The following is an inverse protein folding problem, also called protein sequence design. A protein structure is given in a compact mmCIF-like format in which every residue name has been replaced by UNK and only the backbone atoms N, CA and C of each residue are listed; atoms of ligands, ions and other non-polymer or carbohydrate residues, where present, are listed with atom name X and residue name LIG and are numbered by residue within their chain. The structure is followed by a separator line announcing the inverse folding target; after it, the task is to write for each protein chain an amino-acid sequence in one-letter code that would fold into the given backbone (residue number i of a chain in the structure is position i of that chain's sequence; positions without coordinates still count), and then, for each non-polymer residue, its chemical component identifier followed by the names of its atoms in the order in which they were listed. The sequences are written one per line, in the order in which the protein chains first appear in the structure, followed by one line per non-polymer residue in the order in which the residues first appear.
data_IF_748559901772
#
_entry.id   IF_748559901772
#
_cell.length_a   1.000
_cell.length_b   1.000
_cell.length_c   1.000
_cell.angle_alpha   90.00
_cell.angle_beta   90.00
_cell.angle_gamma   90.00
#
_symmetry.space_group_name_H-M   'P 1'
#
loop_
_entity.id
_entity.type
_entity.pdbx_description
1 polymer ?
#
# COMPACT_ATOMS: atom_id res chain seq x y z
N UNK A 1 -19.32 16.55 4.10
CA UNK A 1 -18.71 16.90 5.02
C UNK A 1 -18.95 18.49 4.95
N UNK A 2 -19.24 19.50 6.42
CA UNK A 2 -19.69 20.31 6.56
C UNK A 2 -18.45 21.10 6.83
N UNK A 3 -17.62 20.90 7.45
CA UNK A 3 -16.42 21.62 8.71
C UNK A 3 -15.20 20.33 8.84
N UNK A 4 -14.75 21.13 8.21
CA UNK A 4 -12.66 20.91 8.55
C UNK A 4 -11.78 21.56 9.58
N UNK A 5 -11.36 21.46 10.64
CA UNK A 5 -10.96 22.52 11.15
C UNK A 5 -9.55 22.19 11.98
N UNK A 6 -8.73 22.43 11.73
CA UNK A 6 -7.24 21.92 12.22
C UNK A 6 -7.00 22.89 13.27
N UNK A 7 -6.47 22.17 14.66
CA UNK A 7 -5.78 22.89 16.14
C UNK A 7 -4.64 24.01 15.52
N UNK A 8 -3.93 23.64 14.33
CA UNK A 8 -2.69 25.21 13.95
C UNK A 8 -2.33 24.65 12.31
N UNK A 9 -2.12 25.53 12.05
CA UNK A 9 -1.37 25.41 10.13
C UNK A 9 -0.29 25.26 9.76
N UNK A 10 1.12 24.95 10.79
CA UNK A 10 2.23 24.84 10.57
C UNK A 10 2.94 24.10 11.79
N UNK A 11 3.60 23.08 11.24
CA UNK A 11 4.10 21.73 12.21
C UNK A 11 5.87 21.58 12.13
N UNK A 12 6.43 22.43 13.21
CA UNK A 12 7.46 22.05 13.25
C UNK A 12 8.72 21.11 13.71
N UNK A 13 8.44 19.94 12.83
CA UNK A 13 8.87 18.64 12.94
C UNK A 13 10.24 18.49 13.25
N UNK A 14 11.21 19.73 13.64
CA UNK A 14 12.58 19.37 13.31
C UNK A 14 13.16 18.62 14.68
N UNK A 15 12.73 19.04 15.78
CA UNK A 15 13.08 18.44 17.04
C UNK A 15 12.18 17.20 17.34
N UNK A 16 10.96 16.34 17.16
CA UNK A 16 10.41 15.47 17.31
C UNK A 16 9.32 15.24 16.72
N UNK A 17 8.26 14.28 16.93
CA UNK A 17 7.25 14.55 16.10
C UNK A 17 6.22 15.79 16.86
N UNK A 18 5.48 15.78 15.97
CA UNK A 18 4.84 16.92 16.43
C UNK A 18 3.14 16.35 16.32
N UNK A 19 1.89 16.67 17.05
CA UNK A 19 0.71 16.47 17.37
C UNK A 19 -0.33 17.65 17.26
N UNK A 20 -1.22 17.52 16.24
CA UNK A 20 -2.41 18.85 16.53
C UNK A 20 -3.81 18.15 16.36
N UNK A 21 -4.56 18.72 17.11
CA UNK A 21 -6.14 18.30 17.22
C UNK A 21 -7.15 18.71 15.76
N UNK A 22 -8.01 18.15 15.25
CA UNK A 22 -8.91 18.15 14.20
C UNK A 22 -9.76 18.05 14.54
N UNK A 23 -11.01 19.16 14.05
CA UNK A 23 -12.45 18.90 14.06
C UNK A 23 -12.84 18.40 12.95
N UNK A 24 -14.55 17.42 12.62
CA UNK A 24 -14.60 17.59 12.03
C UNK A 24 -16.30 17.48 11.96
N UNK A 25 -17.00 17.92 10.97
CA UNK A 25 -18.82 17.55 11.46
C UNK A 25 -18.94 17.53 10.00
N UNK A 26 -19.93 16.05 9.66
CA UNK A 26 -21.07 15.53 8.48
C UNK A 26 -22.25 15.65 8.91
N UNK A 27 -23.36 15.84 7.74
CA UNK A 27 -24.42 15.77 7.53
C UNK A 27 -25.06 14.81 6.43
N UNK A 28 -25.59 13.97 6.84
CA UNK A 28 -26.37 12.87 6.08
C UNK A 28 -27.77 13.35 6.58
N UNK A 29 -28.87 13.56 4.78
CA UNK A 29 -29.88 13.93 4.63
C UNK A 29 -31.18 12.52 5.18
N UNK A 30 -31.02 12.05 5.38
CA UNK A 30 -31.95 10.81 5.06
C UNK A 30 -31.59 9.29 6.35
N UNK A 31 -30.64 8.86 6.62
CA UNK A 31 -30.11 7.51 7.33
C UNK A 31 -29.36 7.73 8.57
N UNK A 32 -28.81 9.36 8.76
CA UNK A 32 -27.82 9.32 10.11
C UNK A 32 -26.98 8.32 10.18
N UNK A 33 -26.29 8.63 11.51
CA UNK A 33 -24.71 8.28 11.39
C UNK A 33 -24.94 6.77 12.57
N UNK A 34 -25.94 7.09 13.49
CA UNK A 34 -26.75 6.18 14.02
C UNK A 34 -27.48 4.76 14.09
N UNK A 35 -27.54 3.77 13.92
CA UNK A 35 -28.29 3.13 13.12
C UNK A 35 -27.85 1.69 14.28
N UNK A 36 -29.10 1.61 15.74
CA UNK A 36 -29.15 0.66 16.67
C UNK A 36 -29.67 -0.31 16.07
N UNK A 37 -29.39 -0.82 14.51
CA UNK A 37 -29.80 -2.55 14.15
C UNK A 37 -28.73 -2.60 13.08
N UNK A 38 -28.14 -2.15 12.48
CA UNK A 38 -27.08 -2.08 11.33
C UNK A 38 -26.06 -2.74 11.91
N UNK A 39 -25.25 -3.65 11.33
CA UNK A 39 -24.31 -3.97 10.79
C UNK A 39 -22.59 -3.30 10.56
N UNK A 40 -23.14 -1.79 10.46
CA UNK A 40 -22.15 -0.73 9.80
C UNK A 40 -22.05 -0.09 10.35
N UNK A 41 -20.47 0.52 11.33
CA UNK A 41 -20.74 1.53 11.48
C UNK A 41 -19.95 2.99 10.74
N UNK A 42 -20.71 4.19 10.61
CA UNK A 42 -21.24 5.33 10.41
C UNK A 42 -19.08 5.59 10.57
N UNK A 43 -18.27 5.98 9.53
CA UNK A 43 -17.11 6.54 9.68
C UNK A 43 -16.59 7.77 8.64
N UNK A 44 -15.52 8.42 9.10
CA UNK A 44 -14.80 9.37 8.08
C UNK A 44 -13.38 9.26 8.14
N UNK A 45 -12.74 9.02 7.06
CA UNK A 45 -11.36 9.14 6.87
C UNK A 45 -10.92 10.05 5.84
N UNK A 46 -9.65 10.88 6.49
CA UNK A 46 -9.83 12.12 6.01
C UNK A 46 -7.71 11.65 5.76
N UNK A 47 -6.88 11.75 4.37
CA UNK A 47 -5.69 11.64 4.29
C UNK A 47 -5.11 12.62 3.94
N UNK A 48 -4.02 13.43 4.20
CA UNK A 48 -2.93 14.13 3.77
C UNK A 48 -1.65 13.56 3.41
N UNK A 49 -1.48 14.12 2.01
CA UNK A 49 -0.43 13.61 1.09
C UNK A 49 0.84 14.85 1.31
N UNK A 50 2.26 14.53 1.62
CA UNK A 50 3.19 14.97 1.21
C UNK A 50 3.17 16.22 0.03
N UNK A 51 4.24 16.94 -0.52
CA UNK A 51 4.34 17.39 -1.38
C UNK A 51 4.82 16.38 -2.94
N UNK A 52 6.03 15.87 -2.38
CA UNK A 52 6.42 14.63 -3.01
C UNK A 52 5.32 13.31 -3.68
N UNK A 53 4.40 13.47 -2.75
CA UNK A 53 3.23 12.30 -2.91
C UNK A 53 4.11 10.39 -1.97
N UNK A 54 5.01 10.89 -1.44
CA UNK A 54 5.99 9.77 -1.16
C UNK A 54 5.27 9.83 0.44
N UNK A 55 4.79 10.18 1.06
CA UNK A 55 4.54 9.80 2.49
C UNK A 55 3.19 10.43 3.06
N UNK A 56 2.06 9.79 3.76
CA UNK A 56 0.69 9.84 4.07
C UNK A 56 0.13 10.21 5.07
N UNK A 57 -0.17 10.83 5.84
CA UNK A 57 -1.14 10.81 7.43
C UNK A 57 -2.30 10.75 7.40
N UNK A 58 -3.08 10.34 8.10
CA UNK A 58 -4.41 10.06 8.00
C UNK A 58 -5.33 10.17 9.77
N UNK A 59 -6.52 10.68 9.37
CA UNK A 59 -7.26 10.91 10.44
C UNK A 59 -8.77 9.73 9.94
N UNK A 60 -8.51 8.48 11.25
CA UNK A 60 -9.94 7.82 10.85
C UNK A 60 -10.88 7.86 12.41
N UNK A 61 -11.67 8.25 11.73
CA UNK A 61 -13.04 8.68 13.35
C UNK A 61 -14.26 7.85 12.46
N UNK A 62 -14.87 6.58 13.60
CA UNK A 62 -16.09 5.99 13.37
C UNK A 62 -16.84 5.83 14.68
N UNK A 63 -18.62 5.56 14.51
CA UNK A 63 -19.24 5.12 15.71
C UNK A 63 -18.99 4.52 16.65
N UNK A 64 -18.34 3.30 15.78
CA UNK A 64 -17.71 2.68 17.37
C UNK A 64 -17.14 2.95 18.25
N UNK A 65 -16.61 4.57 18.31
CA UNK A 65 -15.52 4.91 18.96
C UNK A 65 -16.69 5.69 20.26
N UNK A 66 -17.74 5.80 19.77
CA UNK A 66 -18.77 6.09 20.75
C UNK A 66 -19.46 5.40 21.44
N UNK A 67 -19.45 3.94 21.22
CA UNK A 67 -20.23 2.56 21.40
C UNK A 67 -19.32 1.87 22.30
N UNK A 68 -18.05 1.84 22.48
CA UNK A 68 -17.27 0.88 22.70
C UNK A 68 -17.18 1.16 24.26
N UNK A 69 -17.39 -0.17 25.14
CA UNK A 69 -17.72 -0.33 26.40
C UNK A 69 -16.07 -0.26 26.52
N UNK A 70 -15.10 -0.90 25.88
CA UNK A 70 -13.65 -0.60 26.08
C UNK A 70 -13.27 0.69 25.33
N UNK A 71 -13.02 2.02 26.50
CA UNK A 71 -12.34 2.95 25.95
C UNK A 71 -11.10 2.85 25.76
N UNK A 72 -10.81 2.57 24.38
CA UNK A 72 -9.00 3.09 23.92
C UNK A 72 -8.85 4.32 24.91
N UNK A 73 -7.76 4.04 25.61
CA UNK A 73 -6.43 5.20 26.60
C UNK A 73 -6.21 6.50 25.49
N UNK A 74 -6.15 5.91 23.74
CA UNK A 74 -5.91 7.18 22.88
C UNK A 74 -7.20 7.87 22.55
N UNK A 75 -8.64 7.40 22.94
CA UNK A 75 -9.88 8.36 22.60
C UNK A 75 -10.33 8.84 23.49
N UNK A 76 -9.73 8.90 24.81
CA UNK A 76 -10.57 9.79 26.07
C UNK A 76 -10.99 10.94 25.78
N UNK A 77 -10.09 11.38 25.11
CA UNK A 77 -10.30 12.90 24.99
C UNK A 77 -11.03 13.74 23.39
N UNK A 78 -11.61 12.65 22.82
CA UNK A 78 -11.86 12.78 21.60
C UNK A 78 -13.84 12.98 21.79
N UNK A 79 -14.21 14.16 21.57
CA UNK A 79 -15.60 14.67 21.96
C UNK A 79 -16.29 14.03 20.74
N UNK A 80 -18.02 13.44 20.77
CA UNK A 80 -18.22 12.60 19.49
C UNK A 80 -19.71 13.43 20.05
N UNK A 81 -20.07 13.87 19.05
CA UNK A 81 -22.08 14.48 19.46
C UNK A 81 -22.43 14.06 18.06
N UNK A 82 -23.56 13.34 17.98
CA UNK A 82 -24.87 12.84 17.11
C UNK A 82 -26.10 13.33 17.69
N UNK A 83 -26.69 14.00 16.33
CA UNK A 83 -28.01 14.89 16.88
C UNK A 83 -28.77 14.61 15.03
N UNK A 84 -29.49 13.05 15.53
CA UNK A 84 -29.95 13.13 14.05
C UNK A 84 -29.11 12.08 13.30
N UNK A 85 -29.54 13.98 12.10
CA UNK A 85 -28.82 13.49 10.54
C UNK A 85 -26.90 14.06 11.03
N UNK A 86 -26.58 14.63 11.90
CA UNK A 86 -25.49 15.42 11.87
C UNK A 86 -24.38 14.62 12.99
N UNK A 87 -23.02 14.48 12.51
CA UNK A 87 -22.03 14.00 13.57
C UNK A 87 -20.86 15.05 13.32
N UNK A 88 -20.84 15.07 14.62
CA UNK A 88 -19.63 15.86 14.52
C UNK A 88 -18.01 14.84 15.93
N UNK A 89 -16.84 15.20 15.23
CA UNK A 89 -15.95 14.31 16.01
C UNK A 89 -14.87 15.76 16.54
N UNK A 90 -14.19 16.14 17.56
CA UNK A 90 -13.67 17.33 18.44
C UNK A 90 -12.61 16.34 19.07
N UNK A 91 -11.37 17.05 19.04
CA UNK A 91 -9.51 16.99 19.45
C UNK A 91 -9.15 15.54 18.87
N UNK A 92 -9.80 15.01 17.67
CA UNK A 92 -8.77 13.93 16.90
C UNK A 92 -8.14 14.25 16.81
N UNK A 93 -7.34 13.81 17.01
CA UNK A 93 -5.50 13.48 17.52
C UNK A 93 -4.75 13.54 16.12
N UNK A 94 -4.03 14.02 15.33
CA UNK A 94 -2.90 13.53 14.34
C UNK A 94 -1.61 14.00 14.77
N UNK A 95 -1.11 12.70 14.67
CA UNK A 95 0.73 13.44 14.10
C UNK A 95 1.04 13.24 13.30
N UNK A 96 2.17 14.23 13.04
CA UNK A 96 3.33 14.27 11.87
C UNK A 96 4.29 13.81 12.78
N UNK A 97 4.79 12.57 12.10
CA UNK A 97 6.26 12.25 12.76
C UNK A 97 7.32 13.31 12.49
N UNK A 98 8.60 13.09 13.32
CA UNK A 98 9.99 13.80 13.13
C UNK A 98 10.30 13.74 11.65
N UNK A 99 11.07 14.15 11.15
CA UNK A 99 11.36 14.08 9.99
C UNK A 99 10.27 13.57 8.68
N UNK A 100 8.95 14.01 8.97
CA UNK A 100 8.38 14.02 7.97
C UNK A 100 8.89 15.51 6.77
N UNK A 101 8.47 15.31 5.65
CA UNK A 101 9.06 15.92 4.27
C UNK A 101 8.61 17.39 5.01
N UNK A 102 9.64 18.59 4.44
CA UNK A 102 9.02 19.43 4.87
C UNK A 102 8.14 20.15 3.19
N UNK A 103 7.05 20.84 3.77
CA UNK A 103 6.19 21.62 2.37
C UNK A 103 5.02 21.47 3.51
N UNK A 104 4.13 22.53 2.28
CA UNK A 104 2.47 22.14 1.68
C UNK A 104 2.19 20.24 1.83
N UNK A 105 2.00 19.55 2.78
CA UNK A 105 0.53 18.89 2.86
C UNK A 105 -0.54 19.02 2.30
N UNK A 106 -1.30 18.30 1.70
CA UNK A 106 -2.84 18.61 1.50
C UNK A 106 -3.37 17.28 1.49
N UNK A 107 -4.91 17.66 1.56
CA UNK A 107 -5.76 16.43 2.14
C UNK A 107 -6.06 16.00 0.80
N UNK A 108 -5.48 15.01 0.66
CA UNK A 108 -5.70 14.27 -0.74
C UNK A 108 -6.93 13.37 -1.31
N UNK A 109 -7.29 12.79 0.38
CA UNK A 109 -8.02 11.69 -0.09
C UNK A 109 -9.83 12.40 1.22
N UNK A 110 -11.16 11.71 1.10
CA UNK A 110 -11.86 12.08 1.65
C UNK A 110 -13.05 10.64 1.87
N UNK A 111 -12.87 9.69 2.55
CA UNK A 111 -13.92 8.88 2.29
C UNK A 111 -14.76 8.18 4.22
N UNK A 112 -15.89 8.82 3.43
CA UNK A 112 -16.89 8.38 4.77
C UNK A 112 -18.34 7.57 4.32
N UNK A 113 -19.14 7.10 5.18
CA UNK A 113 -20.08 6.59 5.05
C UNK A 113 -21.17 6.36 6.68
N UNK A 114 -22.53 6.51 5.87
CA UNK A 114 -23.65 6.81 6.83
C UNK A 114 -23.85 5.10 7.83
N UNK A 115 -24.96 5.07 8.69
CA UNK A 115 -25.64 4.23 9.63
C UNK A 115 -26.39 2.65 8.45
N UNK A 116 -26.31 3.09 7.20
CA UNK A 116 -27.07 1.85 6.25
C UNK A 116 -25.45 2.15 5.17
N UNK A 117 -24.54 2.18 5.44
CA UNK A 117 -23.51 1.39 4.41
C UNK A 117 -23.70 2.75 2.88
N UNK A 118 -24.24 4.09 2.50
CA UNK A 118 -24.32 4.94 1.90
C UNK A 118 -22.91 5.34 1.94
N UNK A 119 -21.76 5.33 1.28
CA UNK A 119 -20.66 6.43 1.18
C UNK A 119 -20.27 6.97 0.55
N UNK A 120 -19.34 7.70 0.63
CA UNK A 120 -18.90 9.24 -0.26
C UNK A 120 -17.21 8.39 0.01
N UNK A 121 -16.77 8.73 -1.71
CA UNK A 121 -15.17 8.76 -1.76
C UNK A 121 -14.76 10.10 -2.63
N UNK A 122 -14.05 10.83 -2.22
CA UNK A 122 -13.54 12.07 -2.71
C UNK A 122 -12.05 12.12 -3.02
N UNK A 123 -11.45 11.90 -3.99
CA UNK A 123 -10.17 12.38 -3.77
C UNK A 123 -9.66 14.08 -5.07
N UNK A 124 -8.13 13.76 -4.56
CA UNK A 124 -8.13 15.36 -5.52
C UNK A 124 -7.22 15.17 -6.92
N UNK A 125 -7.67 15.44 -7.43
CA UNK A 125 -6.93 14.83 -9.31
C UNK A 125 -5.83 15.41 -9.14
N UNK A 126 -5.24 15.44 -10.63
CA UNK A 126 -4.11 16.21 -10.77
C UNK A 126 -3.55 17.84 -10.97
N UNK A 127 -4.98 18.26 -11.17
CA UNK A 127 -5.51 19.34 -12.09
C UNK A 127 -5.40 20.43 -9.98
N UNK A 128 -5.50 19.76 -8.84
CA UNK A 128 -5.94 19.74 -7.84
C UNK A 128 -7.20 20.34 -7.14
N UNK A 129 -8.29 19.88 -8.01
CA UNK A 129 -9.08 19.92 -7.80
C UNK A 129 -9.74 18.77 -6.91
N UNK A 130 -11.12 18.94 -6.09
CA UNK A 130 -11.60 17.59 -5.52
C UNK A 130 -12.50 17.25 -6.10
N UNK A 131 -13.01 15.57 -6.83
CA UNK A 131 -13.62 14.72 -7.38
C UNK A 131 -14.58 13.79 -6.91
N UNK A 132 -15.60 13.58 -6.75
CA UNK A 132 -16.43 12.58 -6.32
C UNK A 132 -16.17 11.26 -7.12
N UNK A 133 -15.56 10.11 -6.58
CA UNK A 133 -15.31 9.19 -7.07
C UNK A 133 -16.66 8.01 -8.20
N UNK A 134 -17.38 8.26 -7.65
CA UNK A 134 -18.94 7.83 -8.20
C UNK A 134 -19.52 8.70 -9.24
N UNK A 135 -19.35 10.26 -9.50
CA UNK A 135 -19.70 10.87 -10.07
C UNK A 135 -18.80 11.83 -11.18
N UNK A 136 -17.96 11.53 -10.80
CA UNK A 136 -17.06 12.46 -11.38
C UNK A 136 -16.95 14.12 -11.66
N UNK A 137 -18.19 14.39 -10.65
CA UNK A 137 -18.72 15.98 -10.03
C UNK A 137 -17.48 16.72 -9.36
N UNK A 138 -16.88 17.75 -9.58
CA UNK A 138 -16.07 18.68 -8.78
C UNK A 138 -17.06 19.30 -7.65
N UNK A 139 -16.00 18.89 -6.90
CA UNK A 139 -16.72 19.37 -5.02
C UNK A 139 -16.13 20.68 -4.69
N UNK A 140 -16.36 21.69 -4.48
CA UNK A 140 -15.68 22.41 -3.54
C UNK A 140 -15.97 22.09 -2.05
N UNK A 141 -14.88 22.47 -1.29
CA UNK A 141 -15.31 21.81 0.04
C UNK A 141 -15.36 22.80 0.82
N UNK A 142 -15.08 24.13 0.63
CA UNK A 142 -15.59 25.28 1.26
C UNK A 142 -14.52 25.62 2.61
N UNK A 143 -13.49 24.85 3.16
CA UNK A 143 -12.60 24.44 3.89
C UNK A 143 -11.71 24.80 3.37
N UNK A 144 -10.49 24.99 4.78
CA UNK A 144 -8.91 24.63 4.28
C UNK A 144 -8.61 23.12 4.35
N UNK A 145 -7.99 22.54 3.49
CA UNK A 145 -7.44 21.52 3.35
C UNK A 145 -5.84 21.34 2.89
N UNK A 146 -5.01 22.40 3.46
CA UNK A 146 -3.42 22.29 4.02
C UNK A 146 -2.80 22.62 4.45
N UNK A 147 -1.91 22.21 4.94
CA UNK A 147 -1.29 22.64 6.14
C UNK A 147 0.39 22.63 5.70
N UNK A 148 1.52 23.32 6.58
CA UNK A 148 2.52 23.49 5.92
C UNK A 148 3.52 22.63 7.75
N UNK A 149 4.53 21.61 6.98
CA UNK A 149 5.38 20.89 8.03
C UNK A 149 6.59 21.54 7.56
N UNK A 150 7.24 22.07 8.63
CA UNK A 150 8.67 22.53 8.91
C UNK A 150 9.44 21.57 9.20
N UNK A 151 10.89 21.45 8.43
CA UNK A 151 11.36 20.50 8.91
C UNK A 151 13.19 20.69 8.83
N UNK A 152 13.97 21.71 9.60
CA UNK A 152 15.00 22.21 9.69
C UNK A 152 15.89 21.12 9.42
N UNK A 153 15.73 20.18 10.13
CA UNK A 153 16.65 18.99 10.02
C UNK A 153 16.35 17.91 8.93
N UNK A 154 15.97 17.97 8.23
CA UNK A 154 15.32 16.80 7.08
C UNK A 154 16.52 15.88 7.35
N UNK A 155 16.11 15.04 7.99
CA UNK A 155 17.17 13.22 7.58
C UNK A 155 17.73 13.47 5.99
N UNK A 156 19.14 14.01 6.22
CA UNK A 156 20.04 14.15 4.95
C UNK A 156 19.63 12.67 4.34
N UNK A 157 18.96 13.01 3.26
CA UNK A 157 18.46 11.83 2.72
C UNK A 157 19.98 10.50 2.58
N UNK A 158 20.08 9.54 3.85
CA UNK A 158 20.67 8.21 3.55
C UNK A 158 20.26 7.83 2.47
N UNK A 159 21.80 8.54 1.22
CA UNK A 159 21.88 8.27 0.01
C UNK A 159 20.73 7.35 -0.73
N UNK A 160 19.16 7.50 -1.36
CA UNK A 160 18.06 7.24 -1.25
C UNK A 160 18.71 4.94 -1.72
N UNK A 161 18.23 5.05 0.07
CA UNK A 161 18.13 3.43 -0.16
C UNK A 161 17.06 2.54 -0.38
N UNK A 162 16.04 3.43 -0.66
CA UNK A 162 14.96 2.93 -1.05
C UNK A 162 15.41 2.41 -2.49
N UNK A 163 15.22 1.45 -2.92
CA UNK A 163 15.35 0.22 -4.05
C UNK A 163 13.96 0.79 -5.17
N UNK A 164 14.62 1.39 -6.01
CA UNK A 164 13.93 1.37 -6.87
C UNK A 164 14.27 0.97 -8.16
N UNK A 165 15.47 -0.05 -8.28
CA UNK A 165 15.76 -0.61 -9.48
C UNK A 165 15.18 -2.14 -9.43
N UNK A 166 14.56 -2.43 -10.72
CA UNK A 166 14.26 -4.27 -10.67
C UNK A 166 15.39 -5.15 -9.94
N UNK A 167 15.65 -6.64 -10.00
CA UNK A 167 16.64 -7.38 -10.11
C UNK A 167 17.18 -7.54 -11.28
N UNK A 168 18.21 -7.50 -11.61
CA UNK A 168 18.69 -7.69 -13.03
C UNK A 168 19.16 -9.44 -13.03
N UNK A 169 18.58 -10.12 -14.31
CA UNK A 169 19.22 -11.16 -14.27
C UNK A 169 20.31 -10.90 -15.14
N UNK A 170 21.55 -11.72 -14.55
CA UNK A 170 22.97 -11.93 -14.98
C UNK A 170 23.30 -13.28 -15.80
N UNK A 171 22.61 -14.37 -15.52
CA UNK A 171 22.23 -15.24 -16.46
C UNK A 171 21.77 -15.84 -16.35
N UNK A 172 21.45 -16.59 -17.64
CA UNK A 172 19.80 -17.67 -17.99
C UNK A 172 20.76 -18.88 -19.06
N UNK A 173 20.89 -19.84 -18.52
CA UNK A 173 21.41 -20.97 -19.68
C UNK A 173 20.40 -22.20 -19.08
N UNK A 174 20.36 -22.89 -20.95
CA UNK A 174 19.36 -24.01 -21.13
C UNK A 174 20.61 -25.16 -21.28
N UNK A 175 20.40 -26.64 -20.73
CA UNK A 175 21.14 -27.39 -21.33
C UNK A 175 21.06 -27.88 -22.33
N UNK A 176 19.89 -27.53 -23.39
CA UNK A 176 19.49 -27.94 -24.30
C UNK A 176 18.89 -26.86 -25.54
N UNK A 177 19.36 -26.71 -26.64
CA UNK A 177 19.07 -25.29 -27.33
C UNK A 177 17.95 -26.03 -28.62
N UNK A 178 17.62 -27.01 -28.69
CA UNK A 178 16.66 -27.76 -29.45
C UNK A 178 16.11 -28.67 -28.69
N UNK A 179 14.87 -28.58 -28.38
CA UNK A 179 13.66 -29.83 -27.55
C UNK A 179 13.01 -30.36 -28.54
N UNK A 180 13.23 -31.70 -28.86
CA UNK A 180 12.08 -32.48 -29.88
C UNK A 180 11.20 -33.16 -29.15
N UNK A 181 10.51 -32.84 -29.02
CA UNK A 181 9.02 -33.71 -28.60
C UNK A 181 8.00 -34.50 -29.53
N UNK A 182 8.46 -34.99 -30.65
CA UNK A 182 8.21 -36.12 -31.70
C UNK A 182 7.78 -37.02 -31.09
N UNK A 183 8.55 -38.35 -30.19
CA UNK A 183 8.65 -39.31 -30.00
C UNK A 183 7.74 -39.75 -28.35
N UNK A 184 7.98 -37.78 -27.61
CA UNK A 184 7.44 -38.30 -26.75
C UNK A 184 7.55 -37.12 -25.64
N UNK A 185 7.16 -36.20 -24.20
CA UNK A 185 7.65 -35.33 -23.80
C UNK A 185 9.35 -35.17 -23.57
N UNK A 186 9.76 -33.79 -23.31
CA UNK A 186 11.39 -33.97 -23.06
C UNK A 186 11.55 -32.88 -22.32
N UNK A 187 12.55 -33.21 -21.42
CA UNK A 187 13.02 -32.80 -19.95
C UNK A 187 14.33 -32.06 -21.02
N UNK A 188 14.70 -30.53 -20.38
CA UNK A 188 15.72 -30.12 -20.08
C UNK A 188 15.99 -29.41 -19.01
N UNK A 189 17.19 -28.89 -18.60
CA UNK A 189 17.46 -27.97 -17.19
C UNK A 189 17.67 -26.69 -17.34
N UNK A 190 17.61 -26.25 -16.33
CA UNK A 190 17.61 -24.29 -16.92
C UNK A 190 18.62 -24.04 -15.37
N UNK A 191 19.53 -23.09 -15.52
CA UNK A 191 19.98 -22.89 -14.92
C UNK A 191 19.92 -20.69 -14.55
N UNK A 192 19.82 -20.01 -13.83
CA UNK A 192 19.20 -18.55 -13.91
C UNK A 192 20.43 -17.93 -12.49
N UNK A 193 20.58 -17.12 -12.71
CA UNK A 193 21.48 -15.81 -11.44
C UNK A 193 20.49 -15.11 -11.81
N UNK A 194 20.46 -14.09 -10.83
CA UNK A 194 19.99 -12.34 -10.58
C UNK A 194 20.97 -11.74 -9.50
N UNK A 195 20.97 -10.64 -10.04
CA UNK A 195 22.00 -9.46 -8.74
C UNK A 195 20.69 -8.15 -8.28
N UNK A 196 20.36 -7.77 -7.43
CA UNK A 196 20.09 -6.87 -6.39
C UNK A 196 21.58 -5.54 -6.05
N UNK A 197 20.46 -4.33 -6.65
CA UNK A 197 21.87 -3.68 -6.06
C UNK A 197 21.26 -2.97 -3.98
N UNK A 198 20.26 -2.95 -3.64
CA UNK A 198 19.92 -2.49 -2.20
C UNK A 198 19.38 -3.43 -2.06
N UNK A 199 18.40 -4.04 -2.41
CA UNK A 199 17.33 -4.71 -1.30
C UNK A 199 17.57 -6.73 -1.15
N UNK A 200 18.48 -6.99 -2.26
CA UNK A 200 18.79 -8.15 -2.28
C UNK A 200 17.66 -9.26 -2.11
N UNK A 201 17.80 -10.30 -2.07
CA UNK A 201 17.39 -11.78 -1.86
C UNK A 201 16.92 -12.44 -0.53
N UNK A 202 17.52 -11.74 0.49
CA UNK A 202 17.51 -12.39 1.78
C UNK A 202 16.33 -11.55 2.91
N UNK A 203 15.21 -11.56 3.01
CA UNK A 203 14.01 -11.06 3.85
C UNK A 203 14.31 -11.86 4.79
N UNK A 204 14.60 -11.86 5.85
CA UNK A 204 14.60 -12.12 7.23
C UNK A 204 13.26 -12.26 7.76
N UNK A 205 12.23 -11.30 7.57
CA UNK A 205 10.71 -11.50 7.93
C UNK A 205 10.08 -11.08 6.82
N UNK A 206 9.18 -12.80 6.72
CA UNK A 206 7.89 -12.54 6.27
C UNK A 206 7.58 -12.49 5.05
N UNK A 207 6.57 -13.56 4.21
CA UNK A 207 5.68 -13.41 2.95
C UNK A 207 6.02 -12.93 2.07
N UNK A 208 7.58 -12.51 1.60
CA UNK A 208 7.67 -11.88 0.07
C UNK A 208 8.48 -13.06 -0.27
N UNK A 209 8.60 -14.41 -1.08
CA UNK A 209 10.13 -14.90 -1.09
C UNK A 209 10.46 -14.42 -2.83
N UNK A 210 11.34 -14.18 -2.89
CA UNK A 210 11.84 -13.69 -3.90
C UNK A 210 12.24 -14.85 -5.28
N UNK A 211 10.92 -13.99 -6.07
CA UNK A 211 11.27 -15.80 -7.19
C UNK A 211 11.11 -14.80 -8.39
N UNK A 212 11.13 -16.28 -9.64
CA UNK A 212 11.52 -16.05 -11.04
C UNK A 212 10.59 -16.65 -11.71
N UNK A 213 9.69 -16.15 -12.63
CA UNK A 213 8.91 -16.96 -13.24
C UNK A 213 9.24 -16.89 -14.90
N UNK A 214 9.47 -17.78 -15.36
CA UNK A 214 9.82 -17.89 -16.69
C UNK A 214 9.05 -18.82 -17.78
N UNK A 215 7.87 -17.98 -18.64
CA UNK A 215 7.65 -18.27 -19.41
C UNK A 215 7.80 -18.83 -20.78
N UNK A 216 7.50 -19.80 -21.54
CA UNK A 216 7.64 -20.54 -22.56
C UNK A 216 6.76 -20.88 -23.45
N UNK A 217 6.27 -20.08 -24.97
CA UNK A 217 4.90 -20.39 -25.53
C UNK A 217 5.65 -21.34 -26.88
N UNK A 218 4.49 -21.79 -27.53
CA UNK A 218 4.53 -22.41 -28.64
C UNK A 218 4.58 -22.10 -29.60
N UNK A 219 5.00 -21.77 -30.55
CA UNK A 219 5.36 -21.28 -31.83
C UNK A 219 3.55 -20.93 -32.39
N UNK A 220 2.53 -21.32 -32.06
CA UNK A 220 1.25 -21.37 -32.04
C UNK A 220 0.51 -20.36 -31.37
N UNK A 221 1.21 -20.66 -30.10
CA UNK A 221 0.64 -19.56 -28.67
C UNK A 221 -0.78 -20.69 -27.76
N UNK A 222 -0.58 -21.74 -28.76
CA UNK A 222 -1.90 -22.60 -27.99
C UNK A 222 -1.00 -23.31 -26.76
N UNK A 223 -0.12 -23.79 -26.56
CA UNK A 223 0.51 -24.25 -25.30
C UNK A 223 1.67 -23.33 -24.65
N UNK A 224 1.88 -23.24 -23.25
CA UNK A 224 2.80 -23.08 -22.46
C UNK A 224 3.45 -23.71 -21.46
N UNK A 225 4.67 -23.26 -21.18
CA UNK A 225 5.36 -24.02 -20.55
C UNK A 225 5.80 -23.16 -18.91
N UNK A 226 6.19 -23.72 -17.76
CA UNK A 226 6.58 -22.13 -17.13
C UNK A 226 7.68 -23.21 -15.87
N UNK A 227 8.56 -22.27 -15.68
CA UNK A 227 9.13 -22.31 -14.57
C UNK A 227 8.68 -21.48 -13.40
N UNK A 228 8.71 -22.01 -12.59
CA UNK A 228 8.50 -21.11 -11.18
C UNK A 228 9.40 -21.32 -10.21
N UNK A 229 10.47 -20.28 -9.44
CA UNK A 229 11.61 -20.59 -9.18
C UNK A 229 11.55 -19.62 -7.59
N UNK A 230 11.58 -20.00 -6.49
CA UNK A 230 11.47 -18.80 -5.28
C UNK A 230 12.65 -19.38 -4.68
N UNK A 231 13.01 -18.22 -2.94
CA UNK A 231 13.54 -18.70 -2.08
C UNK A 231 13.11 -19.36 -1.01
N UNK A 232 13.57 -20.70 -0.96
CA UNK A 232 12.93 -21.64 -0.05
C UNK A 232 11.99 -22.82 -0.58
N UNK A 233 12.50 -23.11 -1.85
CA UNK A 233 12.19 -24.23 -2.78
C UNK A 233 12.82 -25.42 -2.02
N UNK A 234 12.28 -26.25 -0.74
CA UNK A 234 12.80 -27.15 -0.59
C UNK A 234 13.33 -28.69 -1.35
N UNK A 235 14.42 -28.95 -0.86
CA UNK A 235 14.73 -30.46 -1.84
C UNK A 235 13.84 -31.58 -1.85
N UNK A 236 12.24 -31.22 -1.24
CA UNK A 236 11.08 -32.06 -1.15
C UNK A 236 10.10 -31.99 -2.38
N UNK A 237 10.16 -31.03 -2.99
CA UNK A 237 9.23 -30.60 -4.09
C UNK A 237 9.93 -30.93 -5.58
N UNK A 238 11.15 -30.72 -5.39
CA UNK A 238 12.20 -31.32 -7.02
C UNK A 238 13.25 -31.98 -6.30
N UNK A 239 13.28 -32.68 -7.35
CA UNK A 239 14.35 -33.92 -7.43
C UNK A 239 15.89 -33.23 -6.71
N UNK A 240 16.54 -33.65 -5.34
CA UNK A 240 17.56 -33.58 -5.06
C UNK A 240 18.48 -33.24 -5.65
N UNK A 241 18.77 -32.52 -6.78
CA UNK A 241 20.08 -32.01 -7.53
C UNK A 241 19.68 -30.70 -8.22
N UNK A 242 18.25 -29.67 -7.51
CA UNK A 242 18.47 -28.78 -7.47
C UNK A 242 19.15 -27.67 -6.60
N UNK A 243 20.13 -26.68 -6.71
CA UNK A 243 20.55 -25.86 -5.92
C UNK A 243 20.23 -24.77 -6.05
N UNK A 244 19.99 -23.81 -5.10
CA UNK A 244 19.86 -22.78 -5.20
C UNK A 244 21.03 -21.87 -3.95
N UNK A 245 21.40 -20.93 -4.11
CA UNK A 245 22.89 -19.82 -3.35
C UNK A 245 21.89 -18.57 -3.25
N UNK A 246 21.60 -18.27 -1.92
CA UNK A 246 21.27 -16.89 -2.24
C UNK A 246 22.30 -16.52 -1.04
N UNK A 247 22.74 -15.20 -1.44
CA UNK A 247 23.32 -14.16 -0.67
C UNK A 247 22.52 -12.75 -0.49
N UNK A 248 23.36 -11.82 0.00
CA UNK A 248 22.28 -10.77 0.52
C UNK A 248 22.02 -9.85 -1.25
N UNK A 249 22.47 -10.01 -1.92
CA UNK A 249 22.44 -9.05 -3.34
C UNK A 249 22.06 -10.08 -4.92
N UNK A 250 22.33 -11.75 -4.02
CA UNK A 250 22.14 -12.51 -5.38
C UNK A 250 21.87 -13.28 -4.93
N UNK A 251 20.76 -13.95 -5.96
CA UNK A 251 20.45 -15.69 -6.17
C UNK A 251 20.57 -16.36 -7.15
N UNK A 252 21.26 -17.42 -7.33
CA UNK A 252 21.50 -18.17 -8.09
C UNK A 252 20.58 -19.98 -8.15
N UNK A 253 20.13 -20.09 -9.58
CA UNK A 253 19.32 -21.20 -9.35
C UNK A 253 20.10 -22.25 -10.18
N UNK A 254 20.41 -23.32 -10.14
CA UNK A 254 20.90 -24.30 -10.91
C UNK A 254 19.79 -25.76 -11.07
N UNK A 255 20.00 -26.70 -12.09
CA UNK A 255 19.09 -27.52 -12.78
C UNK A 255 17.64 -27.69 -11.95
N UNK A 256 17.24 -26.76 -12.39
CA UNK A 256 15.51 -26.51 -12.14
C UNK A 256 15.40 -27.36 -13.50
N UNK A 257 14.25 -28.47 -13.58
CA UNK A 257 13.99 -29.09 -14.34
C UNK A 257 12.63 -28.78 -15.16
N UNK A 258 12.66 -28.54 -16.32
CA UNK A 258 11.22 -28.34 -17.28
C UNK A 258 11.28 -29.46 -18.41
N UNK A 259 9.64 -29.87 -18.27
CA UNK A 259 9.20 -30.62 -19.17
C UNK A 259 8.72 -29.89 -20.31
N UNK A 260 8.44 -30.47 -21.55
CA UNK A 260 7.82 -29.55 -22.30
C UNK A 260 6.98 -31.05 -22.98
N UNK A 261 5.72 -30.96 -22.96
CA UNK A 261 4.80 -31.97 -23.49
C UNK A 261 4.93 -32.47 -24.99
N UNK A 262 4.57 -33.60 -25.45
CA UNK A 262 4.65 -34.25 -26.36
C UNK A 262 3.64 -33.74 -26.94
N UNK A 263 3.23 -33.24 -27.76
CA UNK A 263 2.15 -32.27 -28.91
C UNK A 263 1.99 -30.73 -27.90
N UNK A 264 3.01 -30.09 -28.07
CA UNK A 264 2.99 -28.50 -27.21
C UNK A 264 3.36 -28.05 -28.31
#
# INVERSE_FOLDING_TARGET
LKSLELSQDIFDVTDGDETFNLSVSLTDDISGFINDSSSHDSYINLEWRSPSGAHDTYAYMGTYMYQSEYQNPEWQDIIINVDGNNISYENVEVTIPQYSEEGIWTLSGISASDAIGNDISIHRDHEGNYVDNRTYELIDLGFKTEFEVINSNPIEEEEDTTDTKAPEIKNLELSKDIINVTDGDETFYLSASLTDDISGFINGSQSYNSYIDLQWSSPSGAHNTYAHMYEGMDEYEYNNDVFIDVDSNNISFENIEVTIPQYS
#
